data_IF_288232786960
#
_entry.id   IF_288232786960
#
_cell.length_a   1.000
_cell.length_b   1.000
_cell.length_c   1.000
_cell.angle_alpha   90.00
_cell.angle_beta   90.00
_cell.angle_gamma   90.00
#
_symmetry.space_group_name_H-M   'P 1'
#
loop_
_entity.id
_entity.type
_entity.pdbx_description
1 polymer ?
#
# COMPACT_ATOMS: atom_id res chain seq x y z
N UNK A 1 -16.60 -27.13 -27.45
CA UNK A 1 -16.94 -26.10 -28.47
C UNK A 1 -15.75 -25.20 -28.28
N UNK A 2 -15.09 -24.67 -27.32
CA UNK A 2 -13.74 -23.92 -27.35
C UNK A 2 -12.42 -24.42 -28.27
N UNK A 3 -12.39 -25.97 -27.67
CA UNK A 3 -11.33 -26.49 -27.83
C UNK A 3 -11.18 -26.54 -29.50
N UNK A 4 -11.92 -27.36 -30.14
CA UNK A 4 -12.35 -27.55 -31.13
C UNK A 4 -13.07 -26.03 -32.50
N UNK A 5 -13.17 -25.23 -31.50
CA UNK A 5 -13.58 -23.67 -32.15
C UNK A 5 -15.15 -24.08 -33.27
N UNK A 6 -15.82 -24.94 -33.07
CA UNK A 6 -16.69 -25.01 -33.77
C UNK A 6 -17.59 -24.35 -33.57
N UNK A 7 -18.49 -23.01 -34.31
CA UNK A 7 -19.06 -22.02 -34.68
C UNK A 7 -18.77 -21.36 -33.77
N UNK A 8 -17.27 -21.34 -34.16
CA UNK A 8 -16.64 -19.82 -33.47
C UNK A 8 -17.09 -18.50 -34.53
N UNK A 9 -17.69 -17.73 -34.07
CA UNK A 9 -18.38 -16.26 -34.00
C UNK A 9 -17.35 -15.20 -34.02
N UNK A 10 -16.17 -15.31 -32.92
CA UNK A 10 -15.42 -14.02 -32.50
C UNK A 10 -13.48 -14.65 -32.91
N UNK A 11 -13.01 -13.88 -33.00
CA UNK A 11 -11.36 -13.62 -33.36
C UNK A 11 -11.23 -12.86 -32.07
N UNK A 12 -9.77 -13.43 -31.65
CA UNK A 12 -8.77 -12.55 -30.31
C UNK A 12 -7.56 -12.50 -30.51
N UNK A 13 -7.32 -11.47 -30.96
CA UNK A 13 -5.76 -11.20 -31.42
C UNK A 13 -5.26 -11.15 -29.84
N UNK A 14 -4.03 -11.80 -29.73
CA UNK A 14 -3.15 -11.64 -28.35
C UNK A 14 -1.99 -11.02 -28.59
N UNK A 15 -0.74 -10.76 -28.25
CA UNK A 15 0.18 -10.61 -28.07
C UNK A 15 1.12 -10.91 -29.12
N UNK A 16 0.86 -12.46 -29.04
CA UNK A 16 1.42 -13.36 -29.81
C UNK A 16 0.84 -14.35 -30.72
N UNK A 17 -0.24 -14.14 -30.59
CA UNK A 17 -1.36 -15.03 -31.08
C UNK A 17 -2.32 -15.03 -31.88
N UNK A 18 -3.35 -15.86 -31.80
CA UNK A 18 -4.88 -15.42 -32.61
C UNK A 18 -5.59 -16.89 -32.12
N UNK A 19 -6.81 -16.70 -31.41
CA UNK A 19 -7.65 -17.68 -30.50
C UNK A 19 -9.28 -17.54 -31.37
N UNK A 20 -10.14 -18.29 -31.31
CA UNK A 20 -11.20 -17.96 -31.72
C UNK A 20 -12.43 -18.45 -30.60
N UNK A 21 -13.42 -18.00 -30.49
CA UNK A 21 -14.21 -17.48 -29.26
C UNK A 21 -15.86 -17.38 -29.90
N UNK A 22 -16.67 -17.59 -28.93
CA UNK A 22 -17.94 -17.32 -29.04
C UNK A 22 -18.34 -16.27 -28.55
N UNK A 23 -19.03 -14.89 -29.16
CA UNK A 23 -19.47 -13.54 -28.43
C UNK A 23 -20.65 -14.16 -27.54
N UNK A 24 -20.92 -15.13 -27.57
CA UNK A 24 -22.48 -15.36 -26.57
C UNK A 24 -21.58 -15.78 -25.33
N UNK A 25 -20.86 -16.37 -24.87
CA UNK A 25 -20.21 -16.70 -23.93
C UNK A 25 -19.65 -15.69 -23.25
N UNK A 26 -18.56 -14.95 -24.14
CA UNK A 26 -18.04 -13.69 -23.96
C UNK A 26 -19.30 -12.36 -23.12
N UNK A 27 -20.18 -12.44 -23.79
CA UNK A 27 -21.23 -11.34 -23.21
C UNK A 27 -21.58 -11.90 -22.31
N UNK A 28 -22.04 -13.23 -21.68
CA UNK A 28 -23.16 -14.14 -21.07
C UNK A 28 -21.95 -13.63 -19.56
N UNK A 29 -20.35 -13.94 -19.44
CA UNK A 29 -19.90 -13.94 -18.61
C UNK A 29 -19.29 -12.62 -18.23
N UNK A 30 -19.14 -11.69 -18.93
CA UNK A 30 -18.37 -10.36 -18.97
C UNK A 30 -19.56 -9.42 -19.20
N UNK A 31 -19.93 -8.21 -18.37
CA UNK A 31 -21.21 -6.80 -19.22
C UNK A 31 -20.32 -6.05 -20.06
N UNK A 32 -18.92 -5.73 -20.00
CA UNK A 32 -17.99 -4.89 -20.93
C UNK A 32 -18.15 -5.35 -22.52
N UNK A 33 -17.64 -6.64 -22.46
CA UNK A 33 -17.97 -7.48 -23.63
C UNK A 33 -19.91 -7.66 -23.89
N UNK A 34 -20.70 -7.39 -22.97
CA UNK A 34 -22.05 -7.14 -23.23
C UNK A 34 -22.43 -5.93 -24.23
N UNK A 35 -21.47 -5.10 -23.16
CA UNK A 35 -22.02 -3.37 -23.65
C UNK A 35 -21.46 -3.03 -24.81
N UNK A 36 -20.14 -3.53 -25.07
CA UNK A 36 -19.55 -3.27 -26.48
C UNK A 36 -20.75 -4.03 -27.73
N UNK A 37 -20.95 -4.85 -27.72
CA UNK A 37 -21.89 -6.17 -28.71
C UNK A 37 -23.09 -4.80 -28.89
N UNK A 38 -23.66 -4.47 -27.56
CA UNK A 38 -25.08 -3.72 -27.86
C UNK A 38 -25.10 -2.09 -28.30
N UNK A 39 -23.98 -1.38 -27.76
CA UNK A 39 -23.87 0.15 -28.19
C UNK A 39 -23.59 0.09 -29.47
N UNK A 40 -22.62 -0.14 -30.40
CA UNK A 40 -22.43 0.37 -31.73
C UNK A 40 -22.75 -0.32 -33.37
N UNK A 41 -23.58 0.56 -33.70
CA UNK A 41 -23.61 0.52 -35.28
C UNK A 41 -22.41 0.27 -35.74
N UNK A 42 -21.23 0.29 -35.92
CA UNK A 42 -20.71 -0.09 -36.53
C UNK A 42 -19.54 -1.05 -36.21
N UNK A 43 -19.59 -1.79 -34.67
CA UNK A 43 -18.86 -3.19 -34.55
C UNK A 43 -19.56 -4.16 -34.93
N UNK A 44 -20.70 -4.17 -35.60
CA UNK A 44 -21.61 -4.95 -36.12
C UNK A 44 -21.21 -6.15 -36.85
N UNK A 45 -20.19 -5.13 -37.38
CA UNK A 45 -19.12 -6.72 -38.63
C UNK A 45 -17.70 -6.52 -38.14
N UNK A 46 -17.26 -6.22 -37.18
CA UNK A 46 -15.99 -6.46 -36.52
C UNK A 46 -16.38 -8.18 -35.85
N UNK A 47 -16.00 -9.48 -36.39
CA UNK A 47 -15.32 -10.78 -35.69
C UNK A 47 -14.31 -10.57 -34.81
N UNK A 48 -13.82 -9.16 -34.79
CA UNK A 48 -12.25 -9.31 -34.02
C UNK A 48 -12.18 -8.59 -32.93
N UNK A 49 -11.10 -9.13 -32.00
CA UNK A 49 -11.12 -8.34 -31.22
C UNK A 49 -9.78 -8.49 -31.01
N UNK A 50 -8.76 -7.23 -30.12
CA UNK A 50 -7.40 -7.05 -29.83
C UNK A 50 -7.37 -7.19 -28.10
N UNK A 51 -6.51 -8.05 -27.77
CA UNK A 51 -6.23 -8.44 -26.42
C UNK A 51 -4.70 -8.28 -26.32
N UNK A 52 -4.00 -6.98 -26.50
CA UNK A 52 -2.31 -7.09 -26.52
C UNK A 52 -1.89 -6.87 -25.06
N UNK A 53 -2.43 -6.57 -24.44
CA UNK A 53 -2.12 -6.81 -22.86
C UNK A 53 -1.72 -8.44 -22.33
N UNK A 54 -2.44 -9.36 -23.27
CA UNK A 54 -2.08 -10.88 -22.78
C UNK A 54 -1.20 -11.49 -23.45
N UNK A 55 -0.73 -13.01 -23.41
CA UNK A 55 -0.13 -13.82 -24.14
C UNK A 55 -0.97 -14.82 -24.65
N UNK A 56 -1.01 -15.73 -25.68
CA UNK A 56 -1.90 -16.24 -26.04
C UNK A 56 -2.51 -17.52 -25.09
N UNK A 57 -1.40 -17.89 -24.29
CA UNK A 57 -1.74 -18.89 -23.06
C UNK A 57 -2.41 -18.10 -21.69
N UNK A 58 -2.26 -17.18 -21.90
CA UNK A 58 -3.03 -16.39 -20.42
C UNK A 58 -4.28 -15.77 -20.84
N UNK A 59 -4.60 -15.64 -22.57
CA UNK A 59 -6.01 -15.65 -23.27
C UNK A 59 -6.54 -16.86 -23.25
N UNK A 60 -5.81 -18.10 -23.66
CA UNK A 60 -6.66 -19.41 -23.46
C UNK A 60 -7.10 -19.39 -21.93
N UNK A 61 -6.06 -19.40 -20.98
CA UNK A 61 -6.60 -19.57 -19.53
C UNK A 61 -8.07 -18.70 -19.53
N UNK A 62 -7.51 -17.64 -19.52
CA UNK A 62 -9.40 -16.44 -19.37
C UNK A 62 -10.14 -17.10 -20.08
N UNK A 63 -10.18 -17.51 -21.05
CA UNK A 63 -11.28 -18.31 -22.16
C UNK A 63 -11.91 -19.91 -21.67
N UNK A 64 -11.03 -20.64 -20.91
CA UNK A 64 -11.15 -21.73 -20.56
C UNK A 64 -11.94 -21.43 -19.18
N UNK A 65 -11.14 -20.17 -18.62
CA UNK A 65 -12.19 -20.16 -17.15
C UNK A 65 -13.95 -19.69 -17.47
N UNK A 66 -13.69 -18.59 -18.13
CA UNK A 66 -15.64 -17.83 -19.26
C UNK A 66 -15.93 -19.54 -19.62
N UNK A 67 -15.58 -20.56 -20.11
CA UNK A 67 -16.22 -21.84 -20.26
C UNK A 67 -16.40 -22.80 -19.38
N UNK A 68 -15.71 -22.60 -18.05
CA UNK A 68 -15.83 -23.35 -17.23
C UNK A 68 -14.93 -24.77 -17.37
N UNK A 69 -14.12 -24.14 -17.94
CA UNK A 69 -13.12 -25.90 -18.34
C UNK A 69 -11.74 -25.49 -17.69
N UNK A 70 -11.22 -24.27 -17.06
CA UNK A 70 -10.10 -23.85 -16.88
C UNK A 70 -9.55 -24.90 -15.68
N UNK A 71 -8.23 -25.74 -15.91
CA UNK A 71 -8.26 -26.62 -14.83
C UNK A 71 -7.26 -25.33 -13.91
N UNK A 72 -7.04 -25.92 -12.32
CA UNK A 72 -6.31 -25.29 -11.45
C UNK A 72 -5.33 -25.07 -11.69
N UNK A 73 -4.31 -25.69 -12.19
CA UNK A 73 -2.51 -25.40 -12.96
C UNK A 73 -2.71 -24.47 -13.30
N UNK A 74 -3.28 -24.31 -14.67
CA UNK A 74 -3.27 -23.24 -15.46
C UNK A 74 -3.80 -21.69 -14.94
N UNK A 75 -5.05 -21.99 -14.14
CA UNK A 75 -5.59 -20.90 -13.00
C UNK A 75 -4.19 -20.13 -12.43
N UNK A 76 -3.48 -21.05 -11.31
CA UNK A 76 -2.51 -20.79 -10.62
C UNK A 76 -1.23 -19.87 -11.46
N UNK A 77 -0.98 -20.64 -12.95
CA UNK A 77 0.14 -20.25 -13.96
C UNK A 77 -0.12 -19.06 -13.79
N UNK A 78 -1.35 -18.40 -14.64
CA UNK A 78 -1.90 -17.06 -15.07
C UNK A 78 -2.64 -15.97 -14.65
N UNK A 79 -2.88 -16.55 -13.11
CA UNK A 79 -3.36 -15.90 -11.97
C UNK A 79 -3.49 -14.01 -11.96
N UNK A 80 -2.27 -13.39 -12.21
CA UNK A 80 -1.67 -12.20 -12.29
C UNK A 80 -2.51 -11.67 -13.30
N UNK A 81 -2.34 -12.10 -14.71
CA UNK A 81 -3.06 -11.85 -16.15
C UNK A 81 -3.94 -11.75 -15.88
N UNK A 82 -4.97 -12.90 -15.48
CA UNK A 82 -6.36 -13.28 -15.35
C UNK A 82 -7.05 -12.17 -14.45
N UNK A 83 -6.36 -11.90 -13.28
CA UNK A 83 -6.95 -10.71 -12.78
C UNK A 83 -6.95 -9.57 -13.19
N UNK A 84 -5.68 -8.73 -14.15
CA UNK A 84 -5.94 -7.75 -14.90
C UNK A 84 -6.90 -7.81 -15.97
N UNK A 85 -7.24 -9.20 -16.85
CA UNK A 85 -8.11 -9.31 -17.46
C UNK A 85 -9.57 -8.91 -16.67
N UNK A 86 -9.75 -9.64 -15.73
CA UNK A 86 -10.82 -9.43 -14.77
C UNK A 86 -11.40 -8.38 -14.09
N UNK A 87 -10.56 -7.88 -14.04
CA UNK A 87 -10.63 -5.83 -14.32
C UNK A 87 -11.17 -5.62 -15.26
N UNK A 88 -10.16 -5.52 -16.16
CA UNK A 88 -10.56 -4.58 -17.29
C UNK A 88 -11.89 -5.07 -18.23
N UNK A 89 -12.46 -6.85 -18.02
CA UNK A 89 -12.96 -6.89 -18.89
C UNK A 89 -14.71 -6.95 -17.73
N UNK A 90 -14.72 -6.57 -16.34
CA UNK A 90 -15.78 -6.68 -15.59
C UNK A 90 -16.31 -7.90 -15.14
N UNK A 91 -15.60 -9.05 -14.59
CA UNK A 91 -15.43 -10.30 -14.86
C UNK A 91 -15.66 -10.74 -12.91
N UNK A 92 -16.37 -10.37 -12.46
CA UNK A 92 -16.56 -9.68 -10.71
C UNK A 92 -16.22 -11.54 -10.07
N UNK A 93 -16.16 -12.15 -10.71
CA UNK A 93 -16.39 -13.55 -9.96
C UNK A 93 -14.73 -14.25 -10.44
N UNK A 94 -13.92 -13.85 -11.32
CA UNK A 94 -12.72 -13.94 -11.41
C UNK A 94 -11.65 -13.20 -10.58
N UNK A 95 -12.83 -11.96 -10.78
CA UNK A 95 -11.93 -11.07 -10.09
C UNK A 95 -11.67 -11.79 -8.02
N UNK A 96 -12.34 -12.19 -8.02
CA UNK A 96 -12.91 -12.32 -6.88
C UNK A 96 -12.07 -14.02 -5.85
N UNK A 97 -12.09 -14.51 -6.99
CA UNK A 97 -11.32 -15.75 -7.03
C UNK A 97 -9.69 -15.78 -7.44
N UNK A 98 -9.34 -14.86 -7.87
CA UNK A 98 -8.16 -14.49 -8.11
C UNK A 98 -7.52 -13.44 -6.37
N UNK A 99 -8.05 -12.73 -6.04
CA UNK A 99 -8.32 -11.94 -4.89
C UNK A 99 -7.68 -13.58 -3.54
N UNK A 100 -8.34 -14.36 -3.78
CA UNK A 100 -8.60 -15.34 -2.82
C UNK A 100 -6.85 -16.10 -2.96
N UNK A 101 -7.04 -16.52 -4.50
CA UNK A 101 -6.39 -17.31 -4.56
C UNK A 101 -4.76 -16.57 -3.89
N UNK A 102 -5.04 -15.31 -4.54
CA UNK A 102 -3.45 -14.17 -4.08
C UNK A 102 -3.24 -14.19 -2.47
N UNK A 103 -4.69 -14.55 -1.55
CA UNK A 103 -4.46 -14.37 -0.50
C UNK A 103 -3.92 -15.72 -0.12
N UNK A 104 -4.07 -16.76 -0.46
CA UNK A 104 -4.09 -18.25 0.02
C UNK A 104 -2.15 -18.44 0.55
N UNK A 105 -1.50 -18.06 -0.68
CA UNK A 105 0.02 -18.04 -0.46
C UNK A 105 1.10 -16.76 -1.00
N UNK A 106 0.19 -16.26 0.31
CA UNK A 106 1.30 -14.78 0.64
C UNK A 106 1.65 -15.32 2.01
N UNK A 107 2.77 -14.35 1.55
CA UNK A 107 4.46 -14.59 2.07
C UNK A 107 5.03 -13.23 2.14
N UNK A 108 6.32 -13.46 3.11
CA UNK A 108 7.10 -11.93 3.08
C UNK A 108 8.12 -11.73 1.55
N UNK A 109 8.20 -12.66 1.00
CA UNK A 109 8.81 -12.32 -0.79
C UNK A 109 7.78 -11.62 -1.55
N UNK A 110 6.18 -11.71 -1.40
CA UNK A 110 5.28 -11.07 -2.22
C UNK A 110 4.41 -9.76 -1.72
N UNK A 111 4.69 -10.04 -0.64
CA UNK A 111 3.60 -9.19 0.56
C UNK A 111 3.30 -7.70 -0.40
N UNK A 112 4.73 -7.43 -0.65
CA UNK A 112 4.71 -5.88 -1.05
C UNK A 112 4.08 -6.06 -2.57
N UNK A 113 4.58 -6.67 -3.20
CA UNK A 113 3.91 -6.84 -4.96
C UNK A 113 2.28 -6.75 -4.67
N UNK A 114 2.08 -7.91 -3.99
CA UNK A 114 0.81 -8.33 -3.87
C UNK A 114 -0.35 -7.56 -3.24
N UNK A 115 0.22 -5.91 -2.66
CA UNK A 115 -0.23 -4.89 -2.05
C UNK A 115 -0.54 -3.73 -3.15
N UNK A 116 0.42 -4.09 -3.90
CA UNK A 116 0.62 -3.12 -4.65
C UNK A 116 -0.55 -3.14 -5.73
N UNK A 117 -0.61 -4.05 -6.25
CA UNK A 117 -2.11 -5.05 -7.06
C UNK A 117 -3.15 -4.83 -6.46
N UNK A 118 -3.31 -5.51 -5.14
CA UNK A 118 -4.30 -4.87 -4.12
C UNK A 118 -4.99 -3.31 -4.24
N UNK A 119 -3.96 -2.30 -4.26
CA UNK A 119 -4.42 -1.15 -4.29
C UNK A 119 -4.88 -0.69 -5.49
N UNK A 120 -4.33 -0.65 -6.97
CA UNK A 120 -4.28 -0.95 -8.53
C UNK A 120 -5.75 -1.89 -8.61
N UNK A 121 -6.31 -2.26 -8.17
CA UNK A 121 -7.18 -3.73 -8.68
C UNK A 121 -8.33 -3.03 -7.54
N UNK A 122 -8.30 -2.51 -6.57
CA UNK A 122 -9.09 -2.12 -5.50
C UNK A 122 -9.38 -3.80 -4.89
N UNK A 123 -8.55 -4.94 -4.52
CA UNK A 123 -8.87 -6.23 -3.64
C UNK A 123 -9.01 -6.05 -2.62
N UNK A 124 -9.96 -5.56 -1.32
CA UNK A 124 -10.14 -5.09 -0.43
C UNK A 124 -9.87 -6.29 0.21
N UNK A 125 -10.34 -7.47 0.26
CA UNK A 125 -9.79 -8.82 1.31
C UNK A 125 -8.21 -9.10 1.08
N UNK A 126 -7.59 -8.74 0.24
CA UNK A 126 -6.23 -8.68 -0.01
C UNK A 126 -5.54 -8.02 0.36
N UNK A 127 -5.60 -6.46 0.44
CA UNK A 127 -5.08 -5.76 0.57
C UNK A 127 -4.78 -5.41 2.64
N UNK A 128 -6.47 -6.29 3.34
CA UNK A 128 -6.44 -6.15 4.65
C UNK A 128 -5.41 -7.07 4.86
N UNK A 129 -5.86 -8.52 4.11
CA UNK A 129 -4.24 -9.59 4.42
C UNK A 129 -3.12 -9.08 4.45
N UNK A 130 -2.36 -8.42 3.70
CA UNK A 130 -1.00 -7.95 3.70
C UNK A 130 -1.47 -7.06 4.54
N UNK A 131 -1.88 -6.13 4.88
CA UNK A 131 -1.88 -5.26 6.17
C UNK A 131 -1.67 -6.23 7.64
N UNK A 132 -2.29 -6.95 7.77
CA UNK A 132 -2.36 -7.73 8.67
C UNK A 132 -1.19 -8.47 8.94
N UNK A 133 -1.06 -9.01 7.78
CA UNK A 133 0.31 -10.37 7.38
C UNK A 133 1.76 -9.03 8.21
N UNK A 134 2.09 -7.99 7.49
CA UNK A 134 2.93 -7.22 7.98
C UNK A 134 3.06 -6.39 9.02
N UNK A 135 1.75 -6.02 9.96
CA UNK A 135 1.50 -4.81 10.45
C UNK A 135 1.31 -5.56 12.05
N UNK A 136 0.40 -6.65 12.00
CA UNK A 136 -0.44 -7.28 13.00
C UNK A 136 1.08 -8.30 13.48
N UNK A 137 0.69 -8.96 12.18
CA UNK A 137 2.14 -10.31 12.73
C UNK A 137 3.63 -10.18 12.68
N UNK A 138 3.56 -8.55 12.82
CA UNK A 138 4.91 -7.92 12.62
C UNK A 138 6.00 -8.16 11.40
N UNK A 139 5.64 -8.61 10.49
CA UNK A 139 6.58 -9.06 9.33
C UNK A 139 6.84 -7.90 8.39
N UNK A 140 6.45 -6.70 8.92
CA UNK A 140 6.91 -5.78 8.33
C UNK A 140 9.08 -5.90 8.81
N UNK A 141 9.07 -6.15 9.52
CA UNK A 141 11.08 -6.52 9.95
C UNK A 141 11.55 -7.39 9.35
N UNK A 142 10.93 -8.31 8.28
CA UNK A 142 11.13 -9.07 7.74
C UNK A 142 11.42 -8.54 5.76
N UNK A 143 10.52 -7.60 5.80
CA UNK A 143 10.90 -6.77 4.14
C UNK A 143 11.21 -5.26 4.61
N UNK A 144 12.68 -5.12 5.48
CA UNK A 144 12.71 -3.88 5.70
C UNK A 144 13.73 -3.30 4.39
N UNK A 145 14.48 -3.88 3.85
CA UNK A 145 15.05 -3.49 2.84
C UNK A 145 14.74 -2.99 1.58
N UNK A 146 13.65 -4.33 1.14
CA UNK A 146 12.12 -3.82 0.29
C UNK A 146 11.27 -3.01 0.26
N UNK A 147 11.14 -2.46 1.31
CA UNK A 147 10.20 -1.67 1.49
C UNK A 147 10.82 -0.07 1.57
N UNK A 148 11.86 0.42 1.96
CA UNK A 148 12.20 1.27 0.93
C UNK A 148 12.43 1.51 -0.86
N UNK A 149 12.16 0.74 -0.98
CA UNK A 149 12.11 0.63 -2.62
C UNK A 149 10.35 0.61 -2.93
N UNK A 150 9.49 0.15 -2.38
CA UNK A 150 8.44 -0.29 -2.13
C UNK A 150 7.93 1.63 -1.90
N UNK A 151 8.38 2.01 -1.17
CA UNK A 151 7.56 3.42 -0.99
C UNK A 151 8.33 4.81 -1.88
N UNK A 152 8.87 3.78 -2.74
CA UNK A 152 9.71 5.43 -4.10
C UNK A 152 8.98 5.21 -4.87
N UNK A 153 7.60 4.24 -4.97
CA UNK A 153 7.14 3.65 -6.44
C UNK A 153 5.72 3.66 -5.74
N UNK A 154 5.28 3.37 -5.08
CA UNK A 154 3.96 3.61 -4.11
C UNK A 154 3.35 4.58 -4.17
N UNK A 155 1.64 4.47 -4.69
CA UNK A 155 0.89 5.60 -4.37
C UNK A 155 0.77 6.52 -3.25
N UNK A 156 0.75 7.36 -3.18
CA UNK A 156 0.82 8.41 -2.11
C UNK A 156 -0.63 7.83 -0.62
N UNK A 157 -1.28 7.91 -1.30
CA UNK A 157 -2.34 7.27 -0.35
C UNK A 157 -3.05 6.27 -0.28
N UNK A 158 -2.16 5.25 -0.68
CA UNK A 158 -1.35 3.68 0.07
C UNK A 158 -0.52 4.27 0.80
N UNK A 159 0.46 4.91 0.76
CA UNK A 159 1.61 5.15 1.78
C UNK A 159 1.01 5.88 2.91
N UNK A 160 0.58 6.52 2.89
CA UNK A 160 -0.40 7.55 4.51
C UNK A 160 -1.47 5.72 4.99
N UNK A 161 -1.97 5.49 4.21
CA UNK A 161 -2.82 4.39 4.57
C UNK A 161 -1.82 3.36 5.71
N UNK A 162 -0.58 3.02 4.93
CA UNK A 162 0.38 2.10 5.38
C UNK A 162 0.79 3.00 6.98
N UNK A 163 1.51 4.11 6.54
CA UNK A 163 1.86 5.14 8.04
C UNK A 163 0.50 5.51 9.20
N UNK A 164 -0.55 5.02 8.93
CA UNK A 164 -2.13 4.74 9.61
C UNK A 164 -2.09 4.03 10.31
N UNK A 165 -1.86 2.64 10.00
CA UNK A 165 -1.70 1.81 10.55
C UNK A 165 -0.71 1.21 11.36
N UNK A 166 0.75 1.62 11.11
CA UNK A 166 2.06 1.81 12.03
C UNK A 166 1.78 2.63 13.22
N UNK A 167 0.86 4.03 12.84
CA UNK A 167 0.70 4.36 14.55
C UNK A 167 -0.64 3.86 15.09
N UNK A 168 -1.31 3.71 14.23
CA UNK A 168 -2.47 2.60 15.49
C UNK A 168 -2.11 1.70 16.36
N UNK A 169 -1.24 0.96 15.34
CA UNK A 169 -0.76 -0.25 16.53
C UNK A 169 0.32 0.50 17.09
N UNK A 170 1.20 1.44 16.83
CA UNK A 170 2.00 2.18 17.94
C UNK A 170 1.35 2.64 19.40
N UNK A 171 -0.08 3.48 18.94
CA UNK A 171 -0.83 3.51 19.87
C UNK A 171 -1.29 2.73 20.71
N UNK A 172 -2.06 1.27 20.33
CA UNK A 172 -2.46 0.17 20.76
C UNK A 172 -1.62 -0.33 21.16
N UNK A 173 -0.10 -0.46 21.22
CA UNK A 173 1.22 -0.94 22.15
C UNK A 173 1.21 0.09 23.28
N UNK A 174 1.61 1.05 22.91
CA UNK A 174 1.71 2.58 23.99
C UNK A 174 0.71 2.33 25.63
N UNK A 175 -0.65 2.13 24.74
CA UNK A 175 -1.89 1.48 25.56
C UNK A 175 -1.94 0.70 26.38
N UNK A 176 -1.23 -0.84 25.86
CA UNK A 176 -1.19 -1.82 26.56
C UNK A 176 0.08 -2.43 27.48
N UNK A 177 1.16 -1.50 27.13
CA UNK A 177 2.18 -1.46 28.09
C UNK A 177 2.13 -0.19 28.94
N UNK A 178 1.94 0.97 29.63
CA UNK A 178 2.63 2.17 29.79
C UNK A 178 3.55 1.89 30.62
N UNK A 179 4.64 1.79 30.14
CA UNK A 179 5.92 2.37 31.09
C UNK A 179 6.09 3.86 30.86
N UNK A 180 5.38 4.69 32.17
CA UNK A 180 5.81 5.87 32.14
C UNK A 180 7.13 6.32 32.55
N UNK A 181 7.30 6.77 31.01
CA UNK A 181 8.91 7.63 31.08
C UNK A 181 8.90 8.69 32.36
N UNK A 182 9.61 8.33 33.60
CA UNK A 182 9.71 9.79 34.44
C UNK A 182 10.97 10.14 34.05
N UNK A 183 11.10 11.54 33.69
CA UNK A 183 12.23 12.16 33.05
C UNK A 183 12.84 12.85 34.19
N UNK A 184 14.66 12.74 34.97
CA UNK A 184 14.76 13.70 35.80
C UNK A 184 15.97 14.05 35.36
N UNK A 185 16.16 15.15 34.94
CA UNK A 185 17.32 16.17 34.31
C UNK A 185 18.23 16.23 35.69
N UNK A 186 19.61 16.21 34.92
CA UNK A 186 20.63 16.90 35.81
C UNK A 186 21.71 17.35 35.21
N UNK A 187 21.86 18.94 35.16
CA UNK A 187 22.51 19.81 34.95
C UNK A 187 24.14 19.60 35.06
N UNK A 188 24.55 19.12 34.75
CA UNK A 188 26.46 19.66 34.54
C UNK A 188 27.01 20.44 34.01
N UNK A 189 27.08 21.74 34.17
CA UNK A 189 27.93 22.85 33.68
C UNK A 189 28.93 22.56 33.53
N UNK A 190 29.84 23.08 32.21
CA UNK A 190 31.02 23.11 31.77
C UNK A 190 31.58 24.20 33.15
N UNK A 191 32.65 24.19 33.76
CA UNK A 191 33.26 24.98 35.13
C UNK A 191 33.46 26.65 34.44
N UNK A 192 33.73 26.51 33.40
CA UNK A 192 33.80 27.97 33.17
C UNK A 192 32.82 28.65 32.76
N UNK A 193 31.51 28.03 32.70
CA UNK A 193 30.13 28.57 32.68
C UNK A 193 29.35 28.34 33.63
N UNK A 194 29.31 27.69 34.53
CA UNK A 194 28.72 27.37 35.63
C UNK A 194 28.13 28.32 36.49
N UNK A 195 28.79 30.13 36.64
CA UNK A 195 28.30 31.11 36.69
C UNK A 195 26.93 31.79 35.72
N UNK A 196 26.83 31.50 34.99
CA UNK A 196 25.60 31.71 33.86
C UNK A 196 24.92 30.64 33.95
N UNK A 197 24.80 29.44 34.32
CA UNK A 197 23.46 28.06 34.87
C UNK A 197 24.05 26.94 33.27
N UNK A 198 24.97 27.72 32.64
CA UNK A 198 24.85 26.62 31.48
C UNK A 198 24.10 27.37 29.91
N UNK A 199 24.25 26.75 29.16
CA UNK A 199 23.77 27.40 27.70
C UNK A 199 23.11 26.82 27.12
N UNK A 200 22.36 25.22 27.78
CA UNK A 200 21.78 24.24 26.73
C UNK A 200 20.48 24.62 28.06
N UNK A 201 19.02 23.98 27.49
CA UNK A 201 18.09 23.67 27.79
C UNK A 201 17.26 22.88 27.72
N UNK A 202 16.20 21.97 28.25
CA UNK A 202 15.43 21.26 28.35
C UNK A 202 14.08 21.26 28.63
N UNK A 203 12.77 20.76 28.50
CA UNK A 203 11.83 20.67 29.04
C UNK A 203 11.46 19.43 28.89
N UNK A 204 10.73 18.64 29.79
CA UNK A 204 10.41 17.22 30.07
C UNK A 204 8.72 17.23 30.24
N UNK A 205 7.53 16.85 29.10
CA UNK A 205 6.53 17.08 29.51
C UNK A 205 6.51 15.11 29.59
N UNK A 206 5.84 14.81 31.30
CA UNK A 206 5.60 13.38 31.61
C UNK A 206 4.21 13.39 30.91
N UNK A 207 3.51 14.21 30.76
CA UNK A 207 1.58 13.81 30.17
C UNK A 207 2.26 13.74 28.42
N UNK A 208 2.96 14.12 27.62
CA UNK A 208 3.06 13.92 26.59
C UNK A 208 4.20 13.05 25.98
N UNK A 209 4.86 12.25 27.01
CA UNK A 209 5.86 11.63 27.10
C UNK A 209 6.95 11.87 26.17
N UNK A 210 7.59 13.27 26.60
CA UNK A 210 8.62 13.64 25.45
C UNK A 210 9.42 14.67 26.50
N UNK A 211 10.90 14.78 26.01
CA UNK A 211 11.74 15.17 26.19
C UNK A 211 12.00 16.53 24.63
N UNK A 212 12.29 17.36 25.21
CA UNK A 212 13.13 18.98 24.28
C UNK A 212 14.22 18.95 24.60
N UNK A 213 15.04 18.87 24.18
CA UNK A 213 16.79 19.64 24.10
C UNK A 213 17.29 20.88 23.78
N UNK A 214 17.52 21.71 23.75
CA UNK A 214 18.30 22.78 22.88
C UNK A 214 19.46 23.13 23.21
N UNK A 215 20.53 22.49 22.37
CA UNK A 215 21.91 21.91 22.45
C UNK A 215 22.04 23.43 21.17
N UNK A 216 23.28 23.68 21.36
CA UNK A 216 24.48 23.99 20.26
C UNK A 216 23.61 25.85 20.12
N UNK A 217 23.11 26.43 21.19
CA UNK A 217 22.59 27.76 21.12
C UNK A 217 24.21 29.12 21.09
N UNK A 218 25.24 28.39 21.77
CA UNK A 218 26.50 29.17 22.62
C UNK A 218 26.92 29.84 20.73
N UNK A 219 26.93 30.02 20.10
CA UNK A 219 27.39 30.81 18.99
C UNK A 219 26.46 32.50 18.91
N UNK A 220 24.92 31.82 19.62
CA UNK A 220 24.93 33.49 19.78
C UNK A 220 25.15 34.70 20.59
N UNK A 221 26.08 33.81 21.63
CA UNK A 221 26.85 35.06 22.45
C UNK A 221 28.22 35.98 21.80
N UNK A 222 28.28 35.38 20.18
CA UNK A 222 29.03 36.50 19.19
C UNK A 222 28.15 37.47 18.87
N UNK A 223 26.59 37.40 18.58
CA UNK A 223 25.73 38.40 18.98
C UNK A 223 25.04 39.91 19.96
N UNK A 224 25.72 39.06 20.67
CA UNK A 224 25.48 39.71 22.23
C UNK A 224 24.04 38.92 22.99
N UNK A 225 23.47 38.10 22.04
CA UNK A 225 22.32 37.24 23.05
C UNK A 225 22.98 36.71 24.10
N UNK A 226 22.04 36.02 24.80
CA UNK A 226 22.18 35.16 26.57
C UNK A 226 21.67 34.13 25.54
N UNK A 227 22.59 33.50 25.51
CA UNK A 227 22.59 31.86 24.86
C UNK A 227 21.54 31.14 26.00
N UNK A 228 21.85 30.80 26.69
CA UNK A 228 21.06 30.52 27.98
C UNK A 228 19.81 30.26 27.90
N UNK A 229 19.48 32.32 28.40
CA UNK A 229 17.54 32.71 28.07
C UNK A 229 17.03 32.32 26.69
N UNK A 230 17.76 32.13 26.17
CA UNK A 230 17.50 32.13 24.33
C UNK A 230 17.11 30.28 24.19
N UNK A 231 17.69 28.91 24.45
CA UNK A 231 17.35 27.86 24.88
C UNK A 231 16.05 27.74 25.75
N UNK A 232 16.12 28.19 27.04
CA UNK A 232 15.07 28.51 27.44
C UNK A 232 13.51 28.99 26.45
N UNK A 233 13.58 30.40 26.36
CA UNK A 233 12.74 30.78 25.19
C UNK A 233 12.10 29.18 23.98
N UNK A 234 13.25 29.25 23.67
CA UNK A 234 12.65 28.11 22.32
C UNK A 234 12.11 27.27 22.90
N UNK A 235 12.62 26.38 24.04
CA UNK A 235 11.91 25.21 24.90
C UNK A 235 10.76 25.62 25.52
N UNK A 236 10.55 26.94 25.92
CA UNK A 236 8.84 27.12 26.11
C UNK A 236 8.16 27.59 25.38
N UNK A 237 8.29 28.28 24.00
CA UNK A 237 7.55 28.28 22.96
C UNK A 237 6.96 26.16 22.31
N UNK A 238 8.11 25.80 22.73
CA UNK A 238 7.32 25.02 22.04
C UNK A 238 6.14 23.54 22.72
N UNK A 239 6.49 23.85 24.48
CA UNK A 239 5.60 23.52 25.18
C UNK A 239 4.37 24.58 25.34
N UNK A 240 4.04 25.55 24.80
CA UNK A 240 2.89 26.16 24.47
C UNK A 240 2.21 25.52 23.36
N UNK A 241 2.78 25.32 21.90
CA UNK A 241 2.38 25.12 21.08
C UNK A 241 1.65 23.57 21.40
N UNK A 242 2.49 22.69 22.05
CA UNK A 242 2.28 21.40 22.64
C UNK A 242 0.53 21.33 23.52
N UNK A 243 0.56 22.26 24.19
CA UNK A 243 -0.10 22.45 24.96
C UNK A 243 -1.80 23.09 24.51
N UNK A 244 -1.27 23.32 23.49
CA UNK A 244 -2.71 23.76 22.16
C UNK A 244 -3.29 22.98 21.41
N UNK A 245 -2.34 21.83 21.00
CA UNK A 245 -2.71 20.70 20.53
C UNK A 245 -3.26 19.73 20.98
N UNK A 246 -3.15 19.89 22.11
CA UNK A 246 -3.83 18.41 23.44
C UNK A 246 -4.97 18.94 23.75
N UNK A 247 -5.52 20.65 23.61
CA UNK A 247 -7.00 20.51 23.82
C UNK A 247 -8.21 20.94 22.46
N UNK A 248 -7.77 20.66 21.32
CA UNK A 248 -8.58 20.10 20.39
C UNK A 248 -8.76 18.97 20.67
#
# INVERSE_FOLDING_TARGET
MLDEAIHADLTIITADGTLKAHKAVMSATSPAFKASYHDSNEEKESSTIHIEDMSQESCMALLSYMYGTIKPGDFWKHRLALLGAANKYDIGDLKDACEESLLEDLNSGNVLERLNEAWLYQLQKLKKGCFTFLFDFGKIYDVREEINTFFRHADRDLMLEMFQEVLTIWKTTLDRKSLKMLPGPCYLPHPDKMWRGGEDAHIACADEQAIVVADGVGGWANFGVNAGEFALSTCITFSSISLMSSMM
#
